data_IF_551534223635
#
_entry.id   IF_551534223635
#
_cell.length_a   1.000
_cell.length_b   1.000
_cell.length_c   1.000
_cell.angle_alpha   90.00
_cell.angle_beta   90.00
_cell.angle_gamma   90.00
#
_symmetry.space_group_name_H-M   'P 1'
#
loop_
_entity.id
_entity.type
_entity.pdbx_description
1 polymer ?
#
# COMPACT_ATOMS: atom_id res chain seq x y z
N UNK A 1 9.69 -0.98 0.25
CA UNK A 1 8.58 -0.35 0.18
C UNK A 1 7.31 -0.89 -0.62
N UNK A 2 7.33 -0.31 -2.30
CA UNK A 2 6.20 -1.01 -3.22
C UNK A 2 6.21 -2.63 -2.86
N UNK A 3 5.14 -2.91 -2.85
CA UNK A 3 4.75 -4.66 -3.01
C UNK A 3 4.03 -4.60 -4.60
N UNK A 4 5.07 -5.16 -5.43
CA UNK A 4 4.70 -5.89 -6.89
C UNK A 4 4.06 -7.10 -6.94
N UNK A 5 2.68 -7.31 -7.31
CA UNK A 5 2.12 -8.87 -7.49
C UNK A 5 2.32 -9.76 -8.67
N UNK A 6 2.64 -8.87 -9.87
CA UNK A 6 2.36 -8.63 -11.43
C UNK A 6 0.58 -8.35 -11.21
N UNK A 7 0.29 -8.19 -10.15
CA UNK A 7 -1.74 -8.48 -10.96
C UNK A 7 -2.04 -7.18 -10.16
N UNK A 8 -1.56 -6.57 -8.63
CA UNK A 8 -1.48 -5.36 -8.71
C UNK A 8 -0.42 -4.68 -8.07
N UNK A 9 0.20 -3.15 -7.80
CA UNK A 9 1.12 -2.84 -7.15
C UNK A 9 0.20 -1.79 -5.88
N UNK A 10 1.28 -2.02 -4.83
CA UNK A 10 0.79 -0.96 -3.43
C UNK A 10 1.90 -1.03 -2.82
N UNK A 11 1.21 -0.16 -1.73
CA UNK A 11 2.11 -0.20 -0.35
C UNK A 11 1.42 -0.44 0.80
N UNK A 12 2.25 -0.07 2.09
CA UNK A 12 1.11 0.09 3.17
C UNK A 12 1.91 1.40 3.71
N UNK A 13 0.70 2.18 4.24
CA UNK A 13 0.46 3.34 4.76
C UNK A 13 0.41 3.55 6.40
N UNK A 14 0.87 4.10 6.81
CA UNK A 14 0.15 4.62 8.33
C UNK A 14 -0.47 5.30 8.45
N UNK A 15 -2.03 5.40 8.82
CA UNK A 15 -3.04 6.69 9.24
C UNK A 15 -2.38 7.59 10.37
N UNK A 16 -3.52 8.02 10.62
CA UNK A 16 -3.06 9.14 11.94
C UNK A 16 -3.54 8.43 13.19
N UNK A 17 -3.74 7.30 13.17
CA UNK A 17 -4.26 6.33 14.75
C UNK A 17 -2.87 5.27 14.19
N UNK A 18 -1.89 5.29 13.78
CA UNK A 18 -0.83 4.40 13.54
C UNK A 18 -1.05 3.49 12.95
N UNK A 19 -2.52 2.65 12.44
CA UNK A 19 -2.70 1.71 11.60
C UNK A 19 -2.50 1.53 10.10
N UNK A 20 -1.88 0.33 9.99
CA UNK A 20 -1.49 -0.28 8.60
C UNK A 20 -2.75 0.47 7.75
N UNK A 21 -2.16 0.69 6.74
CA UNK A 21 -3.64 0.70 5.93
C UNK A 21 -2.91 0.85 4.19
N UNK A 22 -3.02 -0.85 3.36
CA UNK A 22 -2.98 -1.01 2.35
C UNK A 22 -3.53 -0.11 1.53
N UNK A 23 -2.56 0.66 0.60
CA UNK A 23 -2.92 1.51 -0.91
C UNK A 23 -2.80 0.86 -2.15
N UNK A 24 -3.43 1.01 -2.94
CA UNK A 24 -3.31 0.59 -4.33
C UNK A 24 -2.23 1.99 -4.75
N UNK A 25 -1.33 1.30 -5.39
CA UNK A 25 -0.37 2.37 -6.22
C UNK A 25 -0.37 2.19 -7.74
N UNK A 26 -0.07 3.36 -8.74
CA UNK A 26 0.95 3.07 -9.83
C UNK A 26 1.80 3.62 -9.95
N UNK A 27 3.36 2.95 -10.32
CA UNK A 27 4.46 3.02 -10.31
C UNK A 27 4.35 3.59 -11.85
N UNK A 28 5.52 4.74 -12.13
CA UNK A 28 5.78 4.99 -13.57
C UNK A 28 6.90 4.62 -14.08
N UNK A 29 7.80 5.02 -12.96
CA UNK A 29 9.24 4.58 -13.35
C UNK A 29 10.41 3.68 -12.06
N UNK A 30 11.25 3.33 -12.19
CA UNK A 30 12.05 3.04 -11.04
C UNK A 30 13.55 2.73 -11.39
N UNK A 31 14.04 3.56 -10.71
CA UNK A 31 15.73 4.00 -10.49
C UNK A 31 16.52 3.88 -9.26
N UNK A 32 17.21 3.68 -9.23
CA UNK A 32 18.18 3.70 -8.11
C UNK A 32 17.69 3.69 -6.46
N UNK A 33 16.93 2.55 -6.35
CA UNK A 33 15.99 2.30 -5.37
C UNK A 33 15.19 3.16 -4.90
N UNK A 34 14.51 3.65 -6.00
CA UNK A 34 13.54 4.88 -5.94
C UNK A 34 12.53 4.67 -6.69
N UNK A 35 11.01 4.20 -6.22
CA UNK A 35 10.14 4.04 -7.32
C UNK A 35 9.24 5.69 -7.54
N UNK A 36 9.09 6.26 -8.46
CA UNK A 36 7.98 7.46 -9.04
C UNK A 36 6.76 6.85 -9.59
N UNK A 37 6.20 7.37 -8.34
CA UNK A 37 4.65 7.21 -7.86
C UNK A 37 3.95 8.24 -8.69
N UNK A 38 2.76 7.77 -9.62
CA UNK A 38 1.81 8.33 -10.70
C UNK A 38 0.55 8.86 -9.92
N UNK A 39 -0.02 7.36 -9.14
CA UNK A 39 -1.27 8.15 -8.27
C UNK A 39 -1.18 6.86 -7.74
N UNK A 40 -2.18 7.41 -6.24
CA UNK A 40 -2.32 6.51 -4.92
C UNK A 40 -2.35 6.64 -3.81
N UNK A 41 -0.64 7.40 -3.55
CA UNK A 41 -0.64 8.27 -2.72
C UNK A 41 -0.53 9.70 -2.69
N UNK A 42 -1.07 10.47 -1.46
CA UNK A 42 -0.64 12.16 -1.19
C UNK A 42 0.50 12.56 -0.78
N UNK A 43 0.98 13.74 -0.85
CA UNK A 43 2.66 14.40 -0.34
C UNK A 43 2.05 14.05 0.98
N UNK A 44 2.79 13.73 2.06
CA UNK A 44 2.35 13.82 3.49
C UNK A 44 2.07 12.37 4.02
N UNK A 45 1.74 11.21 2.77
CA UNK A 45 1.36 9.96 3.44
C UNK A 45 2.84 9.63 4.17
N UNK A 46 2.57 8.39 5.17
CA UNK A 46 3.87 7.70 5.52
C UNK A 46 3.64 6.32 5.34
N UNK A 47 4.47 5.94 4.85
CA UNK A 47 4.93 5.24 4.08
C UNK A 47 5.87 3.88 4.81
N UNK A 48 5.42 2.59 5.19
CA UNK A 48 6.31 1.42 5.75
C UNK A 48 7.62 1.35 4.77
N UNK A 49 8.66 0.99 5.28
CA UNK A 49 9.93 1.04 4.69
C UNK A 49 10.45 -0.21 5.16
N UNK A 50 10.29 -0.67 6.29
CA UNK A 50 10.89 -1.75 7.14
C UNK A 50 9.95 -2.41 7.52
N UNK A 51 10.11 -4.13 7.80
CA UNK A 51 9.12 -4.89 8.36
C UNK A 51 7.86 -4.87 7.38
N UNK A 52 7.83 -5.22 6.34
CA UNK A 52 7.13 -5.14 5.51
C UNK A 52 6.36 -6.25 5.11
N UNK A 53 7.14 -7.44 4.67
CA UNK A 53 6.50 -8.36 4.43
C UNK A 53 5.68 -9.02 5.41
N UNK A 54 5.90 -8.72 7.24
CA UNK A 54 5.12 -9.28 7.78
C UNK A 54 4.03 -8.98 8.53
N UNK A 55 3.89 -7.34 7.85
CA UNK A 55 3.05 -6.53 8.40
C UNK A 55 2.43 -6.68 7.12
N UNK A 56 2.37 -7.12 5.44
CA UNK A 56 1.51 -7.40 4.85
C UNK A 56 0.76 -8.89 4.98
N UNK A 57 1.69 -10.16 5.25
CA UNK A 57 1.56 -11.42 5.58
C UNK A 57 -0.23 -11.05 6.60
N UNK A 58 -0.04 -10.18 7.47
CA UNK A 58 -1.11 -9.79 8.66
C UNK A 58 -2.13 -8.99 7.60
N UNK A 59 -1.87 -8.54 7.37
CA UNK A 59 -2.95 -7.47 6.45
C UNK A 59 -3.48 -8.53 5.55
N UNK A 60 -3.38 -9.28 4.78
CA UNK A 60 -3.53 -10.41 3.87
C UNK A 60 -4.66 -11.31 5.22
N UNK A 61 -4.12 -11.75 6.25
CA UNK A 61 -4.97 -12.99 6.90
C UNK A 61 -6.29 -12.37 7.77
N UNK A 62 -6.48 -10.72 8.08
CA UNK A 62 -7.06 -10.29 8.62
C UNK A 62 -7.92 -9.23 7.50
N UNK A 63 -8.30 -9.96 6.64
CA UNK A 63 -8.82 -9.43 5.16
C UNK A 63 -8.95 -8.01 4.73
N UNK A 64 -7.56 -7.40 5.30
CA UNK A 64 -7.21 -5.62 4.70
C UNK A 64 -7.04 -5.62 3.37
N UNK A 65 -6.96 -6.49 3.00
CA UNK A 65 -6.58 -6.21 1.40
C UNK A 65 -8.27 -6.23 0.63
N UNK A 66 -8.68 -7.20 1.27
CA UNK A 66 -9.88 -7.41 0.45
C UNK A 66 -11.02 -6.37 0.23
N UNK A 67 -10.79 -5.57 1.44
CA UNK A 67 -11.39 -4.13 1.70
C UNK A 67 -10.67 -3.26 0.96
N UNK A 68 -9.55 -3.44 0.70
CA UNK A 68 -8.95 -2.12 -0.32
C UNK A 68 -9.28 -2.76 -1.48
N UNK A 69 -9.16 -3.99 -1.81
CA UNK A 69 -10.29 -3.91 -3.54
C UNK A 69 -11.16 -3.89 -3.34
N UNK A 70 -12.40 -3.75 -2.70
CA UNK A 70 -13.93 -3.87 -2.33
C UNK A 70 -13.56 -3.08 -1.38
N UNK A 71 -13.44 -1.30 -1.77
CA UNK A 71 -14.08 -0.47 -0.73
C UNK A 71 -15.63 -0.98 -0.97
N UNK A 72 -16.45 -1.31 0.44
CA UNK A 72 -17.81 -1.13 0.59
C UNK A 72 -17.91 0.27 -0.54
N UNK A 73 -18.88 -0.28 -1.25
CA UNK A 73 -19.98 1.11 -1.93
C UNK A 73 -20.58 1.78 -0.42
N UNK A 74 -20.09 2.67 0.05
CA UNK A 74 -21.26 3.07 1.55
C UNK A 74 -21.96 4.07 0.55
N UNK A 75 -23.21 3.48 0.38
CA UNK A 75 -24.75 4.12 0.10
C UNK A 75 -24.92 4.95 1.09
#
# INVERSE_FOLDING_TARGET
AVIDTGKEQRVITVDDEGKFVPKQIHVLHESQQQSGIGSGLNEGDTVVVSGLFLIDSEANITGALERMRHPEKTE
#
